data_IF_499390396077
#
_entry.id   IF_499390396077
#
_cell.length_a   1.000
_cell.length_b   1.000
_cell.length_c   1.000
_cell.angle_alpha   90.00
_cell.angle_beta   90.00
_cell.angle_gamma   90.00
#
_symmetry.space_group_name_H-M   'P 1'
#
loop_
_entity.id
_entity.type
_entity.pdbx_description
1 polymer ?
#
# COMPACT_ATOMS: atom_id res chain seq x y z
N UNK A 1 14.83 -4.05 16.55
CA UNK A 1 15.33 -4.49 15.05
C UNK A 1 14.42 -4.85 13.53
N UNK A 2 13.52 -5.13 13.45
CA UNK A 2 12.56 -4.32 12.08
C UNK A 2 12.16 -3.00 12.07
N UNK A 3 12.14 -2.14 13.07
CA UNK A 3 12.16 -0.75 12.90
C UNK A 3 13.12 0.14 12.32
N UNK A 4 13.94 -0.27 12.17
CA UNK A 4 15.09 0.09 10.88
C UNK A 4 14.92 0.08 9.91
N UNK A 5 13.96 -0.79 9.23
CA UNK A 5 14.23 -1.45 8.45
C UNK A 5 12.22 -0.38 7.30
N UNK A 6 11.61 -0.86 8.72
CA UNK A 6 10.54 -0.13 8.15
C UNK A 6 9.98 0.92 8.10
N UNK A 7 9.39 1.67 7.36
CA UNK A 7 9.19 2.69 7.04
C UNK A 7 7.32 2.84 6.88
N UNK A 8 6.59 3.44 7.65
CA UNK A 8 4.94 3.36 7.43
C UNK A 8 4.80 4.92 6.87
N UNK A 9 4.08 4.85 6.15
CA UNK A 9 3.51 5.83 5.49
C UNK A 9 2.55 7.14 6.59
N UNK A 10 2.70 7.86 6.39
CA UNK A 10 2.07 8.90 7.43
C UNK A 10 0.68 8.92 7.54
N UNK A 11 -0.02 8.35 6.74
CA UNK A 11 -1.64 8.34 6.09
C UNK A 11 -2.20 6.97 6.73
N UNK A 12 -1.36 6.01 6.30
CA UNK A 12 -1.32 4.68 6.73
C UNK A 12 -1.03 4.95 8.57
N UNK A 13 -0.06 5.51 8.92
CA UNK A 13 0.25 5.53 10.45
C UNK A 13 -0.91 6.02 11.48
N UNK A 14 -1.33 7.05 10.92
CA UNK A 14 -2.31 7.72 11.23
C UNK A 14 -3.79 6.97 11.95
N UNK A 15 -4.16 6.45 10.72
CA UNK A 15 -4.98 5.62 10.77
C UNK A 15 -5.45 4.20 11.48
N UNK A 16 -4.19 3.84 11.68
CA UNK A 16 -3.53 2.91 12.76
C UNK A 16 -3.81 3.18 13.91
N UNK A 17 -3.47 4.29 13.91
CA UNK A 17 -3.36 5.07 15.76
C UNK A 17 -5.19 5.36 15.97
N UNK A 18 -5.85 6.19 15.17
CA UNK A 18 -7.13 6.40 15.34
C UNK A 18 -7.99 5.31 15.19
N UNK A 19 -7.58 4.26 14.79
CA UNK A 19 -8.98 2.73 14.75
C UNK A 19 -9.45 2.63 13.46
N UNK A 20 -9.33 3.64 12.21
CA UNK A 20 -9.36 3.73 11.28
C UNK A 20 -9.09 2.43 10.43
N UNK A 21 -10.05 1.96 9.74
CA UNK A 21 -10.03 0.42 8.43
C UNK A 21 -8.65 0.62 7.52
N UNK A 22 -7.52 0.15 7.61
CA UNK A 22 -6.43 -0.42 6.62
C UNK A 22 -6.60 -1.47 5.83
N UNK A 23 -6.39 -1.38 4.34
CA UNK A 23 -6.40 -2.68 3.65
C UNK A 23 -4.95 -2.85 3.20
N UNK A 24 -4.44 -3.77 3.20
CA UNK A 24 -2.79 -3.99 3.03
C UNK A 24 -3.03 -4.58 1.04
N UNK A 25 -2.37 -4.23 0.53
CA UNK A 25 -2.44 -4.25 -1.10
C UNK A 25 -0.77 -5.14 -1.46
N UNK A 26 -0.75 -5.95 -2.33
CA UNK A 26 0.27 -6.39 -2.76
C UNK A 26 0.92 -5.74 -3.98
N UNK A 27 2.62 -5.42 -3.85
CA UNK A 27 3.52 -5.21 -4.92
C UNK A 27 3.52 -6.37 -5.89
N UNK A 28 3.33 -7.15 -5.74
CA UNK A 28 4.08 -8.47 -7.02
C UNK A 28 2.71 -8.48 -8.27
N UNK A 29 1.62 -8.40 -7.78
CA UNK A 29 0.53 -8.18 -9.25
C UNK A 29 1.19 -7.38 -10.12
N UNK A 30 1.39 -6.01 -9.51
CA UNK A 30 2.29 -5.00 -9.97
C UNK A 30 3.41 -5.40 -11.06
N UNK A 31 4.79 -5.65 -10.33
CA UNK A 31 5.66 -6.06 -10.81
C UNK A 31 5.14 -7.13 -11.89
N UNK A 32 4.79 -8.38 -11.47
CA UNK A 32 4.96 -9.70 -12.50
C UNK A 32 3.67 -10.01 -13.05
N UNK A 33 2.58 -9.72 -12.18
CA UNK A 33 1.02 -10.11 -12.13
C UNK A 33 0.27 -9.43 -14.04
N UNK A 34 0.75 -8.27 -14.23
CA UNK A 34 0.09 -7.32 -15.13
C UNK A 34 0.92 -7.23 -16.09
N UNK A 35 0.60 -6.20 -17.34
CA UNK A 35 1.80 -6.34 -17.73
C UNK A 35 1.00 -4.59 -17.96
N UNK A 36 2.21 -3.95 -18.89
CA UNK A 36 1.82 -2.49 -18.45
C UNK A 36 1.17 -1.68 -19.42
N UNK A 37 0.67 -0.56 -19.28
CA UNK A 37 0.34 -0.25 -17.98
C UNK A 37 -0.85 -0.40 -17.28
N UNK A 38 -1.63 -1.70 -17.62
CA UNK A 38 -2.79 -2.09 -16.48
C UNK A 38 -1.90 -2.93 -15.09
N UNK A 39 -0.72 -2.36 -15.26
CA UNK A 39 -0.42 -3.00 -13.69
C UNK A 39 -0.84 -1.48 -12.98
N UNK A 40 -0.09 -0.41 -13.45
CA UNK A 40 0.08 0.76 -12.85
C UNK A 40 -1.68 1.18 -12.60
N UNK A 41 -2.89 1.26 -13.78
CA UNK A 41 -3.55 1.75 -13.76
C UNK A 41 -4.89 0.60 -12.74
N UNK A 42 -4.19 -0.62 -12.64
CA UNK A 42 -5.39 -1.47 -11.48
C UNK A 42 -4.48 -1.13 -10.02
N UNK A 43 -3.42 -0.82 -10.03
CA UNK A 43 -3.13 -0.54 -8.12
C UNK A 43 -3.98 0.61 -7.59
N UNK A 44 -3.90 1.34 -9.03
CA UNK A 44 -4.33 2.97 -8.45
C UNK A 44 -5.61 3.08 -8.59
N UNK A 45 -6.78 2.01 -9.31
CA UNK A 45 -8.29 2.21 -9.54
C UNK A 45 -8.03 1.05 -8.19
N UNK A 46 -7.54 0.34 -7.81
CA UNK A 46 -7.80 -1.01 -6.43
C UNK A 46 -7.65 -0.16 -5.03
N UNK A 47 -6.63 0.85 -5.09
CA UNK A 47 -6.76 1.78 -4.14
C UNK A 47 -8.05 3.03 -3.56
N UNK A 48 -7.87 3.24 -4.58
CA UNK A 48 -9.47 4.34 -4.92
C UNK A 48 -10.64 3.69 -4.60
N UNK A 49 -10.69 2.34 -4.79
CA UNK A 49 -11.92 1.43 -4.54
C UNK A 49 -11.74 1.78 -3.06
N UNK A 50 -11.09 0.99 -2.09
CA UNK A 50 -10.61 0.66 -0.65
C UNK A 50 -11.41 2.27 -0.28
N UNK A 51 -10.63 3.55 -0.59
CA UNK A 51 -10.90 4.84 -0.26
C UNK A 51 -12.29 5.16 -0.24
N UNK A 52 -13.23 4.90 -1.60
CA UNK A 52 -14.42 5.11 -1.97
C UNK A 52 -15.38 4.34 -0.89
N UNK A 53 -14.55 3.64 -0.36
CA UNK A 53 -15.26 2.19 0.89
C UNK A 53 -14.73 2.89 2.29
N UNK A 54 -14.54 3.97 2.44
CA UNK A 54 -14.07 4.08 3.94
C UNK A 54 -13.23 3.92 4.38
N UNK A 55 -12.10 2.75 3.54
CA UNK A 55 -10.65 2.75 4.17
C UNK A 55 -9.28 3.34 3.48
N UNK A 56 -8.67 3.10 4.34
CA UNK A 56 -7.01 3.54 4.20
C UNK A 56 -6.32 2.32 3.16
N UNK A 57 -6.20 2.40 2.01
CA UNK A 57 -5.19 1.52 1.10
C UNK A 57 -3.95 1.82 1.22
N UNK A 58 -2.72 0.88 1.58
CA UNK A 58 -1.68 0.56 2.64
C UNK A 58 -1.22 -0.57 1.22
N UNK A 59 -0.61 0.47 0.17
CA UNK A 59 0.71 -0.93 -0.93
C UNK A 59 1.66 -1.20 -0.24
N UNK A 60 1.75 -2.60 -0.02
CA UNK A 60 3.10 -2.87 0.75
C UNK A 60 4.43 -2.87 -0.79
N UNK A 61 5.45 -2.60 -0.74
CA UNK A 61 6.63 -3.02 -1.79
C UNK A 61 8.02 -2.84 -0.20
N UNK A 62 8.98 -3.29 -1.31
CA UNK A 62 10.43 -3.05 -0.91
C UNK A 62 10.97 -2.35 -1.70
N UNK A 63 11.40 -1.59 -0.99
CA UNK A 63 11.89 -0.22 -2.39
C UNK A 63 13.39 0.55 -1.40
N UNK A 64 14.34 0.49 -2.50
CA UNK A 64 15.81 0.52 -1.89
C UNK A 64 16.14 -0.30 -0.39
N UNK A 65 15.85 -1.64 -0.10
CA UNK A 65 16.06 -2.46 0.87
C UNK A 65 15.62 -1.75 2.08
N UNK A 66 13.98 -1.03 2.17
CA UNK A 66 13.13 -0.59 3.06
C UNK A 66 11.41 -1.13 2.73
N UNK A 67 11.01 -1.82 3.82
CA UNK A 67 9.94 -2.17 4.08
C UNK A 67 8.66 -1.20 3.67
N UNK A 68 8.11 -0.71 2.70
CA UNK A 68 7.22 0.33 2.72
C UNK A 68 5.88 -0.05 2.50
N UNK A 69 5.13 0.56 3.76
CA UNK A 69 3.85 0.15 3.76
C UNK A 69 2.98 1.37 3.58
N UNK A 70 2.49 1.72 2.31
CA UNK A 70 1.73 2.79 1.91
C UNK A 70 2.56 3.69 0.69
#
# INVERSE_FOLDING_TARGET
MIKKYLDINPEVKEALEIGRPVVALESTIISHGMPYPKNVETALKVEKIIRDNGAVPATIAILNGKLKVG
#
